data_IF_732698205373
#
_entry.id   IF_732698205373
#
_cell.length_a   1.000
_cell.length_b   1.000
_cell.length_c   1.000
_cell.angle_alpha   90.00
_cell.angle_beta   90.00
_cell.angle_gamma   90.00
#
_symmetry.space_group_name_H-M   'P 1'
#
loop_
_entity.id
_entity.type
_entity.pdbx_description
1 polymer ?
#
# COMPACT_ATOMS: atom_id res chain seq x y z
N UNK A 1 -7.15 19.21 -16.61
CA UNK A 1 -6.73 19.75 -15.18
C UNK A 1 -6.31 20.45 -14.39
N UNK A 2 -6.35 20.47 -13.55
CA UNK A 2 -5.61 21.88 -12.29
C UNK A 2 -4.66 20.99 -11.69
N UNK A 3 -3.05 21.68 -11.88
CA UNK A 3 -2.26 21.49 -11.16
C UNK A 3 -2.12 20.55 -9.82
N UNK A 4 -3.32 20.79 -8.98
CA UNK A 4 -3.45 19.90 -7.83
C UNK A 4 -4.84 18.77 -8.35
N UNK A 5 -4.73 18.55 -9.20
CA UNK A 5 -5.61 17.28 -10.20
C UNK A 5 -4.86 16.07 -10.69
N UNK A 6 -3.48 17.27 -11.02
CA UNK A 6 -2.77 15.89 -11.47
C UNK A 6 -1.96 15.52 -10.61
N UNK A 7 -0.99 15.99 -9.56
CA UNK A 7 -0.27 15.61 -8.56
C UNK A 7 -1.28 14.53 -7.70
N UNK A 8 -2.58 14.57 -7.75
CA UNK A 8 -3.89 13.72 -7.07
C UNK A 8 -3.71 12.35 -7.94
N UNK A 9 -3.94 12.46 -8.79
CA UNK A 9 -3.96 11.35 -9.96
C UNK A 9 -2.42 10.73 -9.85
N UNK A 10 -1.32 11.28 -9.79
CA UNK A 10 0.38 11.19 -9.82
C UNK A 10 0.34 10.14 -8.60
N UNK A 11 -0.58 10.43 -7.55
CA UNK A 11 -0.25 9.92 -5.99
C UNK A 11 -1.50 8.33 -5.88
N UNK A 12 -2.27 8.66 -7.08
CA UNK A 12 -3.12 7.28 -6.93
C UNK A 12 -2.66 6.51 -8.05
N UNK A 13 -1.42 6.62 -8.60
CA UNK A 13 -0.66 6.06 -9.69
C UNK A 13 0.35 5.56 -8.85
N UNK A 14 1.07 6.07 -8.25
CA UNK A 14 2.20 5.42 -7.26
C UNK A 14 1.77 4.63 -5.80
N UNK A 15 0.76 5.11 -6.03
CA UNK A 15 0.02 4.06 -4.99
C UNK A 15 -0.84 2.77 -5.07
N UNK A 16 -1.75 2.38 -6.64
CA UNK A 16 -1.63 1.39 -7.20
C UNK A 16 -0.16 0.66 -7.42
N UNK A 17 0.85 1.33 -8.21
CA UNK A 17 2.07 0.29 -8.14
C UNK A 17 2.67 0.00 -7.14
N UNK A 18 2.74 0.34 -5.83
CA UNK A 18 2.75 -0.30 -4.67
C UNK A 18 2.25 -1.24 -4.53
N UNK A 19 0.62 -0.98 -4.19
CA UNK A 19 0.05 -2.24 -4.48
C UNK A 19 0.21 -3.48 -5.18
N UNK A 20 0.35 -3.11 -6.31
CA UNK A 20 0.57 -4.33 -7.64
C UNK A 20 2.49 -5.05 -6.53
N UNK A 21 3.19 -3.96 -7.10
CA UNK A 21 4.18 -5.01 -6.29
C UNK A 21 3.80 -5.64 -5.13
N UNK A 22 3.42 -4.96 -4.20
CA UNK A 22 2.63 -6.35 -2.90
C UNK A 22 2.28 -7.47 -3.28
N UNK A 23 1.35 -7.56 -4.51
CA UNK A 23 0.77 -8.77 -4.92
C UNK A 23 1.52 -9.37 -5.93
N UNK A 24 2.47 -9.31 -6.88
CA UNK A 24 3.56 -9.83 -7.65
C UNK A 24 4.95 -10.39 -6.65
N UNK A 25 4.67 -10.09 -5.62
CA UNK A 25 6.07 -10.26 -5.04
C UNK A 25 7.24 -9.02 -5.65
N UNK A 26 6.99 -8.13 -6.27
CA UNK A 26 7.81 -7.17 -6.66
C UNK A 26 8.31 -6.22 -5.82
N UNK A 27 9.66 -6.98 -4.66
CA UNK A 27 10.27 -6.27 -3.76
C UNK A 27 11.22 -5.21 -4.24
N UNK A 28 11.85 -5.01 -5.53
CA UNK A 28 12.54 -4.11 -5.90
C UNK A 28 11.88 -2.72 -6.25
N UNK A 29 10.35 -2.88 -6.86
CA UNK A 29 9.38 -1.63 -6.70
C UNK A 29 8.76 -1.45 -5.39
N UNK A 30 8.40 -2.35 -4.64
CA UNK A 30 7.89 -2.19 -3.21
C UNK A 30 8.93 -0.98 -2.80
N UNK A 31 10.62 -1.60 -2.56
CA UNK A 31 11.45 -1.08 -2.13
C UNK A 31 12.01 0.47 -2.64
N UNK A 32 11.93 0.81 -3.74
CA UNK A 32 12.70 1.64 -4.78
C UNK A 32 11.04 2.91 -4.27
N UNK A 33 9.65 2.47 -3.62
CA UNK A 33 8.42 3.35 -3.45
C UNK A 33 8.87 3.67 -1.98
N UNK A 34 9.18 3.16 -1.41
CA UNK A 34 9.02 3.07 -0.07
C UNK A 34 10.51 4.10 0.76
N UNK A 35 10.41 4.41 1.82
CA UNK A 35 11.12 5.38 2.96
C UNK A 35 11.89 4.03 3.29
N UNK A 36 13.57 4.29 3.91
CA UNK A 36 14.31 3.23 4.34
C UNK A 36 13.75 3.06 5.81
N UNK A 37 13.42 3.86 6.09
CA UNK A 37 12.85 4.37 7.61
C UNK A 37 11.01 4.48 7.57
N UNK A 38 10.57 3.84 6.89
CA UNK A 38 9.22 3.38 6.44
C UNK A 38 8.74 2.77 7.82
N UNK A 39 7.25 3.86 8.59
CA UNK A 39 7.09 3.56 9.77
C UNK A 39 5.59 2.71 9.29
N UNK A 40 5.12 1.35 10.09
CA UNK A 40 3.25 1.32 9.99
C UNK A 40 3.25 0.08 11.43
N UNK A 41 1.27 0.81 11.08
CA UNK A 41 0.72 -0.16 11.84
C UNK A 41 0.21 -1.11 10.94
N UNK A 42 0.09 -2.52 11.46
CA UNK A 42 -0.23 -3.36 10.55
C UNK A 42 -0.73 -4.28 11.13
N UNK A 43 -1.85 -5.87 10.96
CA UNK A 43 -2.24 -6.45 12.26
C UNK A 43 -1.07 -7.66 12.23
N UNK A 44 -0.36 -7.63 11.38
CA UNK A 44 1.21 -8.43 11.81
C UNK A 44 1.92 -8.10 12.20
N UNK A 45 1.96 -6.73 12.76
CA UNK A 45 2.50 -6.15 13.61
C UNK A 45 1.65 -5.82 14.91
N UNK A 46 0.84 -6.90 15.55
CA UNK A 46 0.25 -7.42 16.44
C UNK A 46 0.35 -5.98 17.83
N UNK A 47 -0.04 -5.03 16.81
CA UNK A 47 -0.33 -3.45 17.98
C UNK A 47 0.75 -3.03 18.32
N UNK A 48 2.05 -2.98 17.73
CA UNK A 48 3.43 -1.81 17.77
C UNK A 48 3.69 -1.48 16.23
N UNK A 49 4.31 -0.11 16.48
CA UNK A 49 5.20 0.19 15.19
C UNK A 49 6.27 -0.42 15.25
N UNK A 50 5.98 -0.77 13.86
CA UNK A 50 7.28 -1.11 13.30
C UNK A 50 7.70 -0.36 12.53
N UNK A 51 9.48 -0.36 12.10
CA UNK A 51 10.11 0.83 11.56
C UNK A 51 11.22 0.34 10.56
N UNK A 52 11.57 0.83 9.82
CA UNK A 52 12.03 0.12 8.60
C UNK A 52 11.63 -0.75 7.52
N UNK A 53 12.80 -1.46 6.72
CA UNK A 53 12.17 -2.17 5.57
C UNK A 53 11.94 -3.98 5.73
N UNK A 54 12.81 -4.43 6.70
CA UNK A 54 13.68 -5.38 6.95
C UNK A 54 12.07 -6.53 7.58
N UNK A 55 11.26 -6.05 8.14
CA UNK A 55 9.76 -6.44 8.58
C UNK A 55 8.58 -6.55 7.56
N UNK A 56 8.51 -5.91 6.57
CA UNK A 56 8.10 -5.90 5.25
C UNK A 56 9.04 -7.32 4.11
N UNK A 57 10.23 -6.79 4.49
CA UNK A 57 11.07 -7.81 3.80
C UNK A 57 10.89 -9.52 3.28
N UNK A 58 10.55 -9.88 5.10
CA UNK A 58 10.11 -11.30 4.78
C UNK A 58 9.00 -11.65 4.62
N UNK A 59 7.94 -10.73 4.42
CA UNK A 59 6.83 -11.73 3.16
C UNK A 59 7.34 -11.54 2.05
N UNK A 60 7.99 -10.59 1.54
CA UNK A 60 8.54 -11.05 0.32
C UNK A 60 9.53 -11.96 0.02
N UNK A 61 10.07 -12.20 0.71
CA UNK A 61 11.11 -13.32 0.48
C UNK A 61 10.55 -14.97 0.53
N UNK A 62 8.87 -14.83 1.56
CA UNK A 62 8.24 -15.96 1.03
C UNK A 62 7.72 -16.54 -0.19
N UNK A 63 7.33 -17.80 -0.49
CA UNK A 63 6.39 -18.09 -1.50
C UNK A 63 5.09 -17.29 -1.43
N UNK A 64 4.71 -16.26 -2.44
CA UNK A 64 3.30 -15.64 -2.34
C UNK A 64 2.45 -17.11 -3.00
N UNK A 65 1.75 -17.35 -2.41
CA UNK A 65 1.02 -18.39 -2.91
C UNK A 65 0.07 -17.94 -3.97
N UNK A 66 0.20 -19.51 -4.28
CA UNK A 66 -0.02 -19.70 -5.96
C UNK A 66 -1.70 -18.84 -6.11
N UNK A 67 -1.61 -18.51 -7.13
CA UNK A 67 -3.84 -18.36 -7.41
C UNK A 67 -3.49 -16.88 -7.53
N UNK A 68 -4.62 -16.36 -8.24
CA UNK A 68 -5.60 -15.53 -9.09
C UNK A 68 -5.38 -14.98 -8.26
N UNK A 69 -5.11 -13.24 -7.97
CA UNK A 69 -5.53 -12.26 -6.62
C UNK A 69 -5.48 -11.20 -7.53
N UNK A 70 -6.74 -10.14 -7.55
CA UNK A 70 -7.42 -8.86 -7.67
C UNK A 70 -7.32 -7.89 -6.87
N UNK A 71 -6.81 -6.43 -6.79
CA UNK A 71 -6.16 -5.61 -6.07
C UNK A 71 -6.71 -4.04 -5.87
N UNK A 72 -8.30 -3.95 -5.74
CA UNK A 72 -9.16 -2.80 -6.01
C UNK A 72 -8.84 -1.72 -4.73
N UNK A 73 -8.56 -0.42 -5.10
CA UNK A 73 -9.04 0.95 -4.50
C UNK A 73 -10.01 1.05 -4.16
N UNK A 74 -11.18 0.51 -3.29
CA UNK A 74 -12.72 1.54 -3.75
C UNK A 74 -12.39 2.91 -2.70
N UNK A 75 -13.38 3.21 -3.14
CA UNK A 75 -13.01 4.97 -2.54
C UNK A 75 -12.24 5.42 -2.88
N UNK A 76 -10.95 5.98 -3.17
CA UNK A 76 -9.69 6.67 -2.90
C UNK A 76 -10.11 7.49 -2.83
N UNK A 77 -8.90 8.81 -1.49
CA UNK A 77 -9.07 10.00 -0.82
C UNK A 77 -8.08 10.24 -0.52
N UNK A 78 -7.51 11.30 -1.58
CA UNK A 78 -6.37 11.94 -1.17
C UNK A 78 -6.18 13.63 -0.78
N UNK A 79 -5.64 13.61 0.30
CA UNK A 79 -5.58 14.66 1.00
C UNK A 79 -4.05 15.66 0.60
N UNK A 80 -4.19 16.63 0.05
CA UNK A 80 -2.26 16.94 0.28
C UNK A 80 -2.14 18.53 1.45
N UNK A 81 -1.34 18.10 1.62
CA UNK A 81 -0.59 18.98 2.83
C UNK A 81 0.50 19.25 2.44
N UNK A 82 0.96 20.42 1.81
CA UNK A 82 1.90 20.95 1.56
C UNK A 82 3.30 19.94 0.44
N UNK A 83 3.98 19.19 0.76
CA UNK A 83 5.25 18.45 0.45
C UNK A 83 4.63 17.21 0.87
N UNK A 84 3.69 17.12 1.71
CA UNK A 84 2.81 15.86 2.12
C UNK A 84 1.36 15.36 1.74
N UNK A 85 1.11 14.16 1.59
CA UNK A 85 -0.37 14.03 1.13
C UNK A 85 -0.51 12.70 1.97
N UNK A 86 -1.98 12.37 1.86
CA UNK A 86 -2.43 11.46 2.58
C UNK A 86 -3.79 10.97 1.11
N UNK A 87 -3.13 9.24 1.74
CA UNK A 87 -3.79 8.63 0.48
C UNK A 87 -4.62 7.73 1.55
N UNK A 88 -6.02 7.72 1.18
CA UNK A 88 -6.95 6.63 2.28
C UNK A 88 -8.11 6.00 1.24
N UNK A 89 -7.53 4.75 1.38
CA UNK A 89 -8.97 3.82 0.54
C UNK A 89 -9.21 2.59 1.75
N UNK A 90 -10.26 1.82 0.90
CA UNK A 90 -10.67 0.76 1.70
C UNK A 90 -9.93 -0.38 0.31
N UNK A 91 -9.24 -1.00 0.90
CA UNK A 91 -8.50 -2.12 -0.24
C UNK A 91 -9.37 -3.50 -0.24
N UNK A 92 -9.85 -3.69 -1.47
CA UNK A 92 -10.48 -5.01 -1.52
C UNK A 92 -9.42 -5.96 -2.19
N UNK A 93 -9.34 -7.43 -1.40
CA UNK A 93 -8.24 -8.09 -2.61
C UNK A 93 -9.55 -9.50 -3.01
N UNK A 94 -9.43 -9.76 -3.72
CA UNK A 94 -10.46 -10.78 -4.41
C UNK A 94 -9.07 -11.86 -4.46
N UNK A 95 -9.54 -13.21 -4.30
CA UNK A 95 -8.34 -14.15 -4.80
C UNK A 95 -9.44 -15.60 -4.30
N UNK A 96 -9.04 -16.74 -4.54
CA UNK A 96 -9.47 -17.97 -4.24
C UNK A 96 -9.14 -18.64 -2.80
N UNK A 97 -10.02 -19.27 -1.99
CA UNK A 97 -9.70 -20.06 -0.67
C UNK A 97 -9.24 -21.15 -1.33
N UNK A 98 -9.00 -22.16 -0.13
CA UNK A 98 -8.90 -23.57 -0.44
C UNK A 98 -9.31 -24.81 -1.07
N UNK A 99 -10.94 -24.13 -1.01
CA UNK A 99 -11.66 -24.72 -1.72
C UNK A 99 -11.93 -24.31 -3.44
N UNK A 100 -11.20 -23.23 -3.79
CA UNK A 100 -11.66 -22.96 -4.67
C UNK A 100 -12.78 -21.92 -5.30
N UNK A 101 -13.23 -21.34 -4.02
CA UNK A 101 -14.34 -20.39 -4.15
C UNK A 101 -13.85 -19.23 -4.15
N UNK A 102 -14.81 -17.63 -4.53
CA UNK A 102 -13.87 -16.77 -4.51
C UNK A 102 -14.22 -15.58 -3.18
N UNK A 103 -13.18 -15.31 -2.77
CA UNK A 103 -13.51 -14.72 -1.69
C UNK A 103 -13.12 -13.34 -1.83
N UNK A 104 -13.08 -12.19 -0.78
CA UNK A 104 -12.86 -10.95 -1.00
C UNK A 104 -12.45 -10.90 0.49
N UNK A 105 -11.37 -10.28 0.92
CA UNK A 105 -10.59 -9.70 1.97
C UNK A 105 -10.90 -7.96 1.86
N UNK A 106 -11.00 -7.49 2.71
CA UNK A 106 -11.19 -6.00 3.30
C UNK A 106 -10.31 -5.65 4.44
N UNK A 107 -9.50 -4.17 4.07
CA UNK A 107 -8.85 -3.77 5.18
C UNK A 107 -9.34 -2.33 4.64
N UNK A 108 -8.83 -1.04 5.63
CA UNK A 108 -8.85 0.05 5.61
C UNK A 108 -7.12 0.27 5.57
N UNK A 109 -7.16 1.04 4.72
CA UNK A 109 -5.87 1.88 4.08
C UNK A 109 -5.51 3.40 4.75
N UNK A 110 -4.62 3.46 4.85
CA UNK A 110 -4.11 5.17 5.11
C UNK A 110 -2.70 4.89 4.65
N UNK A 111 -2.36 5.64 3.79
CA UNK A 111 -1.02 5.93 3.81
C UNK A 111 0.11 7.56 3.43
N UNK A 112 0.52 7.70 4.03
CA UNK A 112 1.38 8.94 3.89
C UNK A 112 2.45 9.04 2.98
N UNK A 113 2.65 10.08 2.09
CA UNK A 113 3.69 10.24 0.79
C UNK A 113 3.99 11.40 1.12
N UNK A 114 5.49 11.56 1.05
CA UNK A 114 5.99 12.70 1.54
C UNK A 114 7.14 12.83 0.10
N UNK A 115 6.60 14.44 -0.25
CA UNK A 115 7.66 14.87 -1.61
C UNK A 115 9.09 15.43 -1.35
N UNK A 116 10.04 15.30 -1.75
CA UNK A 116 11.51 15.85 -2.07
C UNK A 116 11.84 15.88 -3.58
N UNK A 117 11.66 17.31 -4.13
CA UNK A 117 11.81 17.78 -5.14
C UNK A 117 10.98 17.23 -6.04
N UNK A 118 10.96 16.74 -7.42
CA UNK A 118 9.82 15.81 -7.87
C UNK A 118 9.57 14.35 -8.05
N UNK A 119 10.33 13.72 -6.60
CA UNK A 119 10.32 12.09 -6.22
C UNK A 119 8.83 12.25 -5.08
N UNK A 120 7.90 11.73 -5.15
CA UNK A 120 6.97 11.11 -3.81
C UNK A 120 7.80 9.53 -3.36
N UNK A 121 7.55 9.52 -2.16
CA UNK A 121 8.33 8.50 -1.39
C UNK A 121 7.46 8.14 -0.29
N UNK A 122 6.99 6.56 -0.19
CA UNK A 122 5.63 6.07 0.96
C UNK A 122 6.84 6.40 2.51
N UNK A 123 6.30 7.10 3.85
CA UNK A 123 6.94 6.98 4.46
C UNK A 123 6.12 6.46 6.00
N UNK A 124 5.04 6.40 5.51
CA UNK A 124 3.99 6.15 6.80
C UNK A 124 3.17 5.36 6.24
N UNK A 125 2.52 4.18 6.96
CA UNK A 125 1.13 3.35 6.46
C UNK A 125 0.05 3.25 7.55
N UNK A 126 -0.96 2.70 7.60
CA UNK A 126 -1.82 2.48 8.59
C UNK A 126 -2.61 1.41 7.73
N UNK A 127 -2.80 0.01 7.94
CA UNK A 127 -3.88 -1.09 7.64
C UNK A 127 -4.66 -1.62 8.57
N UNK A 128 -5.93 -1.34 8.51
CA UNK A 128 -6.42 -1.89 9.92
C UNK A 128 -7.36 -3.32 8.93
N UNK A 129 -7.62 -4.21 9.39
CA UNK A 129 -8.55 -5.09 9.48
C UNK A 129 -9.76 -4.98 10.17
N UNK A 130 -11.43 -4.62 10.08
CA UNK A 130 -12.58 -4.72 10.40
C UNK A 130 -12.41 -6.07 11.02
N UNK A 131 -12.10 -6.48 12.20
CA UNK A 131 -12.66 -8.22 12.44
C UNK A 131 -13.96 -8.19 13.03
#
# INVERSE_FOLDING_TARGET
MSDTEVVIQQLLELNQRLLDSITSGDWQTYSELCDATLSAYEPEARGHLVEGMDFHRFYFDLDSGDGPRNTTMASPHVRLLGDTAVVCYVRLIQHLDAEGRPVTDRFEETRVWHREGDRWTHVHFHRSANA
#
